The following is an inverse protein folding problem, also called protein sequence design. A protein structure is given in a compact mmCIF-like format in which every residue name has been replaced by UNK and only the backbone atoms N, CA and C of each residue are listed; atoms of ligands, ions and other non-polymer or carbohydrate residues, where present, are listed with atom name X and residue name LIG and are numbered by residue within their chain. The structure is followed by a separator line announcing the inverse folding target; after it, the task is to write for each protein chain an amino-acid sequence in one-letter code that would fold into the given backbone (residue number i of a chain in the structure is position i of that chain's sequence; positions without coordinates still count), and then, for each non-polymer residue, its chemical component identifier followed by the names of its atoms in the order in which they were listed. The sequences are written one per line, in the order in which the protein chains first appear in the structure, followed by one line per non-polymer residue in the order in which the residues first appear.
data_IF_328440700821
#
_entry.id   IF_328440700821
#
_cell.length_a   1.000
_cell.length_b   1.000
_cell.length_c   1.000
_cell.angle_alpha   90.00
_cell.angle_beta   90.00
_cell.angle_gamma   90.00
#
_symmetry.space_group_name_H-M   'P 1'
#
loop_
_entity.id
_entity.type
_entity.pdbx_description
1 polymer ?
#
# COMPACT_ATOMS: atom_id res chain seq x y z
N UNK A 1 1.85 17.38 -12.83
CA UNK A 1 1.82 16.97 -13.89
C UNK A 1 1.82 15.39 -14.13
N UNK A 2 1.35 14.55 -14.86
CA UNK A 2 1.73 13.33 -15.18
C UNK A 2 1.56 12.88 -16.37
N UNK A 3 2.35 12.74 -17.34
CA UNK A 3 2.30 11.99 -18.67
C UNK A 3 2.68 10.64 -18.84
N UNK A 4 1.54 9.85 -18.83
CA UNK A 4 2.20 8.66 -19.42
C UNK A 4 1.91 8.22 -20.62
N UNK A 5 3.32 7.07 -20.75
CA UNK A 5 3.28 6.45 -22.58
C UNK A 5 3.22 5.15 -21.94
N UNK A 6 2.29 4.82 -22.86
CA UNK A 6 1.98 3.29 -23.12
C UNK A 6 2.07 2.46 -24.23
N UNK A 7 2.76 1.61 -23.83
CA UNK A 7 3.24 0.29 -25.32
C UNK A 7 2.35 0.05 -26.00
N UNK A 8 2.55 0.34 -27.22
CA UNK A 8 1.42 0.04 -28.45
C UNK A 8 1.71 -1.82 -28.32
N UNK A 9 0.46 -2.33 -28.91
CA UNK A 9 -0.04 -3.99 -29.06
C UNK A 9 1.40 -4.26 -30.17
N UNK A 10 1.75 -5.19 -29.66
CA UNK A 10 2.91 -5.86 -30.37
C UNK A 10 4.35 -5.13 -30.49
N UNK A 11 4.30 -4.17 -29.42
CA UNK A 11 5.75 -3.92 -29.29
C UNK A 11 6.15 -3.74 -27.91
N UNK A 12 7.48 -4.00 -27.35
CA UNK A 12 7.86 -3.97 -25.95
C UNK A 12 8.96 -2.57 -25.89
N UNK A 13 8.76 -1.73 -24.42
CA UNK A 13 10.34 -1.05 -24.05
C UNK A 13 11.34 -1.59 -23.97
N UNK A 14 12.75 -1.34 -24.69
CA UNK A 14 13.94 -1.83 -24.66
C UNK A 14 13.99 -0.81 -23.56
N UNK A 15 14.44 0.53 -24.07
CA UNK A 15 15.32 1.34 -23.53
C UNK A 15 14.39 2.80 -22.95
N UNK A 16 14.61 3.07 -21.31
CA UNK A 16 14.08 4.04 -21.23
C UNK A 16 15.13 5.78 -21.56
N UNK A 17 14.97 6.49 -22.33
CA UNK A 17 15.77 7.83 -22.49
C UNK A 17 15.21 8.70 -22.04
N UNK A 18 15.93 10.38 -22.13
CA UNK A 18 15.48 11.31 -21.87
C UNK A 18 16.62 12.14 -22.85
N UNK A 19 16.15 12.47 -23.99
CA UNK A 19 17.18 12.92 -25.28
C UNK A 19 17.91 11.91 -26.15
N UNK A 20 18.92 11.79 -25.52
CA UNK A 20 19.72 11.01 -26.00
C UNK A 20 20.81 10.08 -24.95
N UNK A 21 20.29 10.77 -23.34
CA UNK A 21 20.77 9.71 -22.39
C UNK A 21 20.03 8.50 -22.33
N UNK A 22 20.57 7.49 -22.15
CA UNK A 22 19.53 6.45 -21.78
C UNK A 22 19.67 6.38 -20.16
N UNK A 23 18.61 5.76 -19.51
CA UNK A 23 18.25 6.06 -18.13
C UNK A 23 18.43 4.72 -17.41
N UNK A 24 17.67 3.83 -18.45
CA UNK A 24 16.95 2.50 -18.20
C UNK A 24 17.46 1.56 -19.24
N UNK A 25 18.02 0.30 -19.23
CA UNK A 25 17.96 -0.80 -20.34
C UNK A 25 17.18 -2.07 -19.55
N UNK A 26 16.25 -2.44 -20.26
CA UNK A 26 15.72 -3.38 -19.86
C UNK A 26 15.92 -4.52 -20.21
N UNK A 27 16.35 -5.75 -19.22
CA UNK A 27 16.47 -7.05 -19.57
C UNK A 27 15.19 -7.56 -19.70
N UNK A 28 14.98 -7.43 -20.44
CA UNK A 28 13.45 -8.72 -21.14
C UNK A 28 13.35 -10.00 -21.34
N UNK A 29 14.54 -10.29 -20.84
CA UNK A 29 14.49 -11.94 -20.62
C UNK A 29 13.89 -11.99 -18.86
N UNK A 30 13.91 -10.97 -18.21
CA UNK A 30 13.41 -11.03 -16.70
C UNK A 30 12.18 -10.26 -16.31
N UNK A 31 12.16 -9.15 -17.22
CA UNK A 31 10.77 -8.29 -16.75
C UNK A 31 10.11 -7.91 -18.14
N UNK A 32 8.82 -7.68 -18.74
CA UNK A 32 8.48 -7.13 -19.26
C UNK A 32 7.76 -5.62 -18.96
N UNK A 33 8.34 -4.67 -19.40
CA UNK A 33 7.89 -3.26 -19.13
C UNK A 33 6.81 -3.02 -19.79
N UNK A 34 5.50 -2.22 -18.70
CA UNK A 34 4.31 -2.10 -19.19
C UNK A 34 3.86 -0.81 -19.83
N UNK A 35 4.30 0.31 -18.65
CA UNK A 35 3.85 1.76 -18.91
C UNK A 35 5.40 2.31 -18.68
N UNK A 36 5.54 3.49 -18.53
CA UNK A 36 6.62 4.58 -18.22
C UNK A 36 5.41 6.11 -18.34
N UNK A 37 6.20 6.60 -17.10
CA UNK A 37 5.48 7.72 -16.79
C UNK A 37 6.44 8.79 -16.58
N UNK A 38 6.21 10.17 -16.62
CA UNK A 38 6.80 11.28 -16.35
C UNK A 38 6.08 11.86 -15.53
N UNK A 39 6.79 12.43 -14.20
CA UNK A 39 6.29 12.84 -13.30
C UNK A 39 6.68 14.04 -12.67
N UNK A 40 5.32 15.32 -13.07
CA UNK A 40 6.10 16.45 -12.57
C UNK A 40 5.68 17.14 -11.26
N UNK A 41 5.97 17.54 -9.97
CA UNK A 41 5.77 17.21 -8.96
C UNK A 41 6.40 19.02 -8.52
N UNK A 42 5.84 20.51 -7.99
CA UNK A 42 6.78 21.61 -8.01
C UNK A 42 7.50 21.60 -9.10
N UNK A 43 8.89 21.56 -8.66
CA UNK A 43 9.86 21.99 -9.34
C UNK A 43 10.63 20.90 -10.01
N UNK A 44 10.01 19.54 -8.92
CA UNK A 44 10.52 18.25 -9.35
C UNK A 44 10.20 17.03 -10.62
N UNK A 45 11.12 16.43 -11.30
CA UNK A 45 10.24 15.67 -12.44
C UNK A 45 11.42 14.38 -12.02
N UNK A 46 10.27 13.10 -12.21
CA UNK A 46 10.65 12.31 -12.10
C UNK A 46 10.19 11.53 -13.37
N UNK A 47 10.65 9.99 -13.23
CA UNK A 47 10.30 9.34 -14.21
C UNK A 47 10.15 8.27 -13.46
N UNK A 48 8.93 7.33 -13.97
CA UNK A 48 8.47 5.95 -13.38
C UNK A 48 8.72 4.89 -14.66
N UNK A 49 8.96 3.94 -14.09
CA UNK A 49 8.67 2.87 -15.40
C UNK A 49 8.36 1.56 -14.49
N UNK A 50 7.42 0.98 -15.19
CA UNK A 50 6.78 -0.07 -14.14
C UNK A 50 7.02 -1.53 -15.04
N UNK A 51 7.58 -2.09 -14.61
CA UNK A 51 7.60 -3.84 -14.67
C UNK A 51 6.64 -4.66 -14.39
N UNK A 52 6.16 -5.91 -15.37
CA UNK A 52 5.60 -6.80 -14.71
C UNK A 52 6.14 -7.78 -14.13
N UNK A 53 5.77 -7.76 -12.72
CA UNK A 53 5.57 -8.89 -11.78
C UNK A 53 6.98 -8.36 -10.95
N UNK A 54 7.26 -6.89 -10.83
CA UNK A 54 8.32 -6.35 -9.85
C UNK A 54 8.17 -4.76 -9.53
N UNK A 55 9.17 -4.23 -8.66
CA UNK A 55 8.62 -3.18 -8.24
C UNK A 55 8.86 -1.92 -9.37
N UNK A 56 8.48 -1.05 -9.56
CA UNK A 56 8.50 -0.16 -10.37
C UNK A 56 9.94 0.50 -10.30
N UNK A 57 10.90 0.76 -11.51
CA UNK A 57 11.96 1.82 -11.42
C UNK A 57 11.46 3.08 -11.31
N UNK A 58 12.48 4.14 -10.71
CA UNK A 58 11.94 5.27 -10.24
C UNK A 58 13.39 6.15 -10.23
N UNK A 59 13.85 6.95 -11.32
CA UNK A 59 14.67 7.83 -11.21
C UNK A 59 14.06 9.25 -11.12
N UNK A 60 14.72 10.56 -10.39
CA UNK A 60 14.90 11.59 -9.84
C UNK A 60 16.10 12.02 -10.68
N UNK A 61 15.45 13.60 -11.36
CA UNK A 61 15.90 14.89 -12.03
C UNK A 61 16.76 15.40 -10.91
N UNK A 62 18.49 15.32 -11.53
CA UNK A 62 19.11 15.86 -10.33
C UNK A 62 20.16 17.02 -11.12
N UNK A 63 20.06 17.24 -12.27
CA UNK A 63 20.35 18.49 -12.79
C UNK A 63 19.50 18.54 -14.04
N UNK A 64 20.02 19.69 -15.43
CA UNK A 64 19.55 20.06 -16.95
C UNK A 64 19.28 18.65 -17.46
N UNK A 65 20.37 17.79 -17.46
CA UNK A 65 20.02 16.16 -18.40
C UNK A 65 20.33 15.18 -17.69
N UNK A 66 20.39 15.36 -16.17
CA UNK A 66 20.61 14.47 -15.49
C UNK A 66 19.98 13.71 -14.33
N UNK A 67 19.74 12.64 -14.20
CA UNK A 67 19.17 11.63 -13.44
C UNK A 67 19.71 10.83 -12.94
N UNK A 68 18.78 10.07 -11.53
CA UNK A 68 19.48 9.24 -10.53
C UNK A 68 18.36 8.47 -10.25
N UNK A 69 18.89 6.72 -10.15
CA UNK A 69 17.78 5.50 -10.07
C UNK A 69 17.72 6.07 -8.52
N UNK A 70 16.36 5.66 -8.11
CA UNK A 70 16.40 5.93 -6.69
C UNK A 70 15.40 4.84 -5.93
N UNK A 71 15.32 4.55 -4.72
CA UNK A 71 14.20 3.62 -4.38
C UNK A 71 12.90 4.25 -4.62
N UNK A 72 12.01 3.12 -5.21
CA UNK A 72 10.72 3.94 -5.21
C UNK A 72 9.97 4.00 -3.65
N UNK A 73 10.58 4.26 -2.46
CA UNK A 73 10.64 4.62 -1.20
C UNK A 73 11.00 6.28 -1.20
N UNK A 74 11.66 6.31 -1.52
CA UNK A 74 12.17 7.78 -1.71
C UNK A 74 11.28 8.78 -2.43
N UNK A 75 10.37 8.82 -3.53
CA UNK A 75 9.70 8.83 -4.31
C UNK A 75 8.41 8.99 -3.63
N UNK A 76 8.23 7.89 -2.93
CA UNK A 76 6.61 8.27 -1.76
C UNK A 76 6.67 8.88 -1.01
N UNK A 77 8.34 8.71 0.27
CA UNK A 77 8.62 9.91 0.87
C UNK A 77 8.76 11.61 0.46
N UNK A 78 8.87 11.53 -0.81
CA UNK A 78 9.50 13.14 -1.06
C UNK A 78 8.41 13.62 -1.52
N UNK A 79 7.73 12.79 -2.39
CA UNK A 79 5.94 13.40 -3.60
C UNK A 79 4.79 13.06 -3.05
N UNK A 80 4.60 12.18 -2.41
CA UNK A 80 3.35 11.52 -2.40
C UNK A 80 3.48 11.42 -0.73
N UNK A 81 4.04 12.04 0.80
CA UNK A 81 3.91 12.31 1.31
C UNK A 81 4.74 13.19 2.07
N UNK A 82 5.69 14.00 1.29
CA UNK A 82 5.74 15.35 1.45
C UNK A 82 5.09 16.06 2.01
N UNK A 83 5.46 16.20 3.33
CA UNK A 83 4.94 17.17 4.13
C UNK A 83 3.41 16.52 5.66
N UNK A 84 3.61 14.85 5.07
CA UNK A 84 2.56 14.26 5.92
C UNK A 84 3.30 13.83 7.26
N UNK A 85 2.75 13.99 8.00
CA UNK A 85 2.88 13.18 9.10
C UNK A 85 2.80 11.65 9.57
N UNK A 86 4.31 11.33 9.86
CA UNK A 86 3.86 9.07 9.91
C UNK A 86 3.10 9.01 11.17
N UNK A 87 2.05 8.52 11.32
CA UNK A 87 1.46 8.11 12.49
C UNK A 87 1.38 7.00 12.65
N UNK A 88 1.21 6.49 13.80
CA UNK A 88 0.71 5.21 14.36
C UNK A 88 -0.26 5.25 14.46
N UNK A 89 -1.23 3.98 14.29
CA UNK A 89 -2.93 3.78 14.81
C UNK A 89 -2.71 2.78 15.56
N UNK A 90 -3.39 3.14 16.51
CA UNK A 90 -3.52 2.47 17.94
C UNK A 90 -5.39 1.62 17.69
N UNK A 91 -5.14 0.21 17.22
CA UNK A 91 -6.78 -0.05 16.99
C UNK A 91 -7.40 -0.81 18.40
N UNK A 92 -7.03 -0.69 19.30
CA UNK A 92 -7.47 -0.84 20.56
C UNK A 92 -8.37 0.19 20.91
N UNK A 93 -8.42 1.46 20.58
CA UNK A 93 -9.13 2.58 20.55
C UNK A 93 -10.19 2.76 19.72
N UNK A 94 -11.49 2.67 20.22
CA UNK A 94 -12.29 2.32 18.73
C UNK A 94 -13.52 3.77 18.49
N UNK A 95 -12.80 4.73 19.20
CA UNK A 95 -13.37 6.21 18.67
C UNK A 95 -12.85 7.71 17.07
N UNK A 96 -13.34 7.53 16.93
CA UNK A 96 -12.68 8.57 16.01
C UNK A 96 -11.75 9.22 16.38
N UNK A 97 -11.20 9.60 15.42
CA UNK A 97 -9.94 10.27 15.71
C UNK A 97 -9.82 11.62 14.32
N UNK A 98 -8.64 12.53 14.74
CA UNK A 98 -8.28 13.19 13.87
C UNK A 98 -7.46 11.99 12.70
N UNK A 99 -6.95 11.06 13.58
CA UNK A 99 -5.76 10.29 12.05
C UNK A 99 -6.89 8.89 11.17
N UNK A 100 -8.06 8.53 11.90
CA UNK A 100 -8.82 7.80 11.18
C UNK A 100 -10.12 8.21 11.70
N UNK A 101 -10.94 7.33 10.73
CA UNK A 101 -12.65 7.29 10.81
C UNK A 101 -13.07 5.63 11.38
N UNK A 102 -13.83 5.06 12.23
CA UNK A 102 -14.35 4.19 13.08
C UNK A 102 -16.00 3.95 12.39
N UNK A 103 -15.98 2.87 12.11
CA UNK A 103 -17.11 2.25 12.22
C UNK A 103 -17.18 0.97 12.46
N UNK A 104 -18.54 0.48 13.12
CA UNK A 104 -18.68 -0.83 13.72
C UNK A 104 -19.51 -2.10 12.29
N UNK A 105 -19.07 -2.98 12.88
CA UNK A 105 -19.11 -3.67 10.97
C UNK A 105 -19.93 -5.41 11.76
N UNK A 106 -20.82 -5.77 12.24
CA UNK A 106 -21.18 -6.50 13.33
C UNK A 106 -20.79 -7.05 14.46
N UNK A 107 -19.91 -7.52 14.75
CA UNK A 107 -19.08 -8.41 16.11
C UNK A 107 -17.78 -7.49 15.94
N UNK A 108 -17.20 -6.85 14.42
CA UNK A 108 -16.15 -6.25 14.36
C UNK A 108 -16.09 -4.65 14.35
N UNK A 109 -14.98 -4.03 14.67
CA UNK A 109 -14.80 -2.67 14.32
C UNK A 109 -13.61 -2.35 12.59
N UNK A 110 -14.11 -1.46 12.40
CA UNK A 110 -13.27 -0.93 10.92
C UNK A 110 -12.65 0.54 11.22
N UNK A 111 -11.34 0.53 10.78
CA UNK A 111 -11.08 1.98 11.32
C UNK A 111 -10.33 2.06 9.63
N UNK A 112 -11.18 3.06 9.31
CA UNK A 112 -10.22 3.50 7.59
C UNK A 112 -8.96 4.95 8.31
N UNK A 113 -7.94 4.72 7.64
CA UNK A 113 -6.94 5.87 7.95
C UNK A 113 -7.18 6.72 7.01
N UNK A 114 -6.69 8.34 7.60
CA UNK A 114 -7.45 9.26 6.64
C UNK A 114 -5.72 9.74 5.85
N UNK A 115 -6.47 10.32 4.73
CA UNK A 115 -5.55 10.61 3.36
C UNK A 115 -4.32 11.80 4.01
N UNK A 116 -4.31 12.67 4.95
CA UNK A 116 -3.86 13.56 5.09
C UNK A 116 -2.37 13.16 6.03
N UNK A 117 -2.35 11.63 6.96
CA UNK A 117 -1.63 11.38 7.36
C UNK A 117 -0.62 9.68 5.91
N UNK A 118 0.27 9.63 6.47
CA UNK A 118 1.09 8.65 6.35
C UNK A 118 1.68 7.54 7.45
N UNK A 119 0.77 6.23 7.08
CA UNK A 119 0.57 5.25 8.06
C UNK A 119 1.76 4.76 8.32
N UNK A 120 2.18 3.95 9.47
CA UNK A 120 3.57 3.58 10.06
C UNK A 120 2.51 2.38 10.42
N UNK A 121 3.25 1.98 12.01
CA UNK A 121 2.43 0.90 12.29
C UNK A 121 0.82 0.48 13.05
N UNK A 122 0.50 -0.29 12.88
CA UNK A 122 -1.18 -0.48 13.57
C UNK A 122 -0.45 -1.39 14.74
N UNK A 123 -0.81 -0.73 16.09
CA UNK A 123 -0.85 -1.64 17.09
C UNK A 123 -2.07 -1.96 17.76
N UNK A 124 -2.06 -2.70 18.48
CA UNK A 124 -3.32 -3.30 19.24
C UNK A 124 -2.77 -3.16 20.97
N UNK A 125 -3.32 -2.58 21.82
CA UNK A 125 -3.05 -2.48 23.40
C UNK A 125 -1.71 -2.69 23.37
N UNK A 126 -0.82 -1.47 22.71
CA UNK A 126 0.74 -1.34 22.76
C UNK A 126 1.87 -2.55 21.85
N UNK A 127 1.08 -3.16 21.34
CA UNK A 127 2.09 -4.96 20.93
C UNK A 127 1.32 -3.96 19.01
N UNK A 128 2.83 -4.09 18.22
CA UNK A 128 2.41 -4.44 17.04
C UNK A 128 1.99 -5.56 16.56
N UNK A 129 0.68 -4.77 15.73
CA UNK A 129 0.02 -6.25 14.92
C UNK A 129 0.65 -5.85 13.34
N UNK A 130 0.79 -4.64 12.96
CA UNK A 130 1.98 -4.61 11.58
C UNK A 130 2.18 -4.30 11.39
N UNK A 131 2.82 -3.83 9.86
CA UNK A 131 3.54 -2.46 9.37
C UNK A 131 3.35 -2.73 8.08
N UNK A 132 1.88 -1.90 7.90
CA UNK A 132 1.59 -0.76 5.98
C UNK A 132 2.81 -0.19 5.90
N UNK A 133 4.04 0.32 6.10
CA UNK A 133 4.87 1.24 5.57
C UNK A 133 4.28 1.60 3.82
N UNK A 134 4.18 2.93 3.90
CA UNK A 134 4.29 3.23 2.76
C UNK A 134 3.05 3.08 1.92
N UNK A 135 1.93 2.45 2.72
CA UNK A 135 0.15 1.74 2.42
C UNK A 135 -0.11 3.59 2.05
N UNK A 136 -1.10 3.63 0.56
CA UNK A 136 -1.57 4.96 0.15
C UNK A 136 -3.12 4.76 0.72
N UNK A 137 -3.60 3.42 1.32
CA UNK A 137 -4.51 3.52 1.28
C UNK A 137 -4.66 2.17 2.73
N UNK A 138 -5.88 1.92 3.92
CA UNK A 138 -5.00 1.32 4.81
C UNK A 138 -6.43 1.73 5.65
N UNK A 139 -7.22 0.38 5.61
CA UNK A 139 -8.20 -0.22 6.66
C UNK A 139 -7.43 -1.22 7.03
N UNK A 140 -8.23 -0.93 8.53
CA UNK A 140 -7.86 -2.13 9.85
C UNK A 140 -9.48 -2.80 9.99
N UNK A 141 -9.68 -3.96 10.54
CA UNK A 141 -10.47 -4.67 10.67
C UNK A 141 -10.06 -5.39 11.94
N UNK A 142 -10.61 -4.95 13.46
CA UNK A 142 -10.78 -5.97 14.34
C UNK A 142 -11.94 -6.53 15.06
N UNK A 143 -11.69 -8.03 15.12
CA UNK A 143 -12.38 -8.98 15.66
C UNK A 143 -12.20 -9.39 16.77
N UNK A 144 -13.36 -9.11 18.01
CA UNK A 144 -13.14 -9.55 19.49
C UNK A 144 -13.96 -10.88 19.46
N UNK A 145 -13.57 -12.04 19.85
CA UNK A 145 -14.79 -13.48 19.90
C UNK A 145 -15.07 -13.43 21.08
N UNK A 146 -15.09 -14.88 21.01
CA UNK A 146 -15.62 -14.96 22.74
C UNK A 146 -14.21 -15.88 23.24
N UNK A 147 -14.28 -15.93 24.30
CA UNK A 147 -12.65 -16.46 25.27
C UNK A 147 -11.17 -15.09 24.71
N UNK A 148 -11.56 -13.73 24.96
CA UNK A 148 -10.91 -12.99 24.27
C UNK A 148 -9.80 -13.39 22.91
N UNK A 149 -10.13 -14.34 22.06
CA UNK A 149 -9.81 -14.72 21.02
C UNK A 149 -9.63 -13.12 19.60
N UNK A 150 -8.42 -12.80 19.30
CA UNK A 150 -8.60 -11.38 18.20
C UNK A 150 -8.28 -12.05 17.28
N UNK A 151 -8.58 -11.14 16.06
CA UNK A 151 -8.08 -11.42 14.63
C UNK A 151 -7.70 -10.03 14.48
N UNK A 152 -7.47 -9.47 13.53
CA UNK A 152 -7.04 -8.10 13.06
C UNK A 152 -6.39 -8.79 11.64
N UNK A 153 -7.33 -7.52 10.22
CA UNK A 153 -7.31 -7.80 8.83
C UNK A 153 -6.87 -6.70 9.11
N UNK A 154 -5.69 -6.34 8.05
CA UNK A 154 -5.32 -4.84 7.01
C UNK A 154 -5.59 -5.11 5.76
N UNK A 155 -5.90 -4.63 5.35
CA UNK A 155 -6.35 -4.05 3.99
C UNK A 155 -5.67 -3.19 3.42
N UNK A 156 -4.79 -3.09 2.87
CA UNK A 156 -3.94 -1.79 2.47
C UNK A 156 -3.15 -1.95 0.61
N UNK A 157 -3.55 -0.52 0.18
CA UNK A 157 -2.67 -1.46 -1.51
C UNK A 157 -1.18 0.08 -1.59
N UNK A 158 -0.66 -0.58 -1.91
CA UNK A 158 0.75 0.53 -2.52
C UNK A 158 0.53 1.02 -4.04
N UNK A 159 1.29 2.47 -3.73
CA UNK A 159 1.00 3.01 -5.33
C UNK A 159 1.62 2.19 -6.16
N UNK A 160 1.24 1.44 -7.40
CA UNK A 160 1.91 1.13 -8.34
C UNK A 160 1.67 -0.11 -8.06
N UNK A 161 0.80 -0.86 -7.05
CA UNK A 161 0.34 -2.35 -7.15
C UNK A 161 -0.69 -2.26 -7.57
N UNK A 162 -0.71 -3.20 -8.09
CA UNK A 162 -2.18 -3.83 -9.13
C UNK A 162 -3.33 -3.98 -8.19
N UNK A 163 -3.66 -3.97 -7.06
CA UNK A 163 -4.31 -4.75 -6.01
C UNK A 163 -4.34 -4.64 -5.15
N UNK A 164 -4.98 -4.94 -4.39
CA UNK A 164 -5.37 -4.67 -2.86
C UNK A 164 -4.61 -5.64 -2.17
N UNK A 165 -3.73 -5.77 -0.77
CA UNK A 165 -3.45 -6.85 -0.14
C UNK A 165 -3.92 -6.68 0.88
N UNK A 166 -4.25 -8.09 1.53
CA UNK A 166 -5.18 -8.13 2.48
C UNK A 166 -4.38 -9.01 3.86
N UNK A 167 -4.02 -8.71 4.72
CA UNK A 167 -3.06 -9.43 5.46
C UNK A 167 -4.12 -10.00 6.54
N UNK A 168 -3.84 -11.02 7.59
CA UNK A 168 -4.65 -11.39 8.17
C UNK A 168 -3.65 -11.76 9.83
N UNK A 169 -3.70 -11.05 10.93
CA UNK A 169 -2.97 -11.63 12.16
C UNK A 169 -4.18 -11.92 13.24
N UNK A 170 -3.56 -13.07 14.19
CA UNK A 170 -3.96 -13.69 14.90
C UNK A 170 -3.60 -13.35 16.33
N UNK A 171 -4.12 -13.48 17.48
CA UNK A 171 -3.53 -13.14 18.65
C UNK A 171 -3.45 -14.68 19.83
N UNK A 172 -1.74 -14.89 19.60
CA UNK A 172 -1.68 -15.98 20.09
C UNK A 172 -0.60 -15.92 21.07
N UNK A 173 -1.03 -16.25 22.39
CA UNK A 173 0.14 -16.47 23.88
C UNK A 173 0.50 -14.65 23.72
N UNK A 174 -0.52 -13.76 23.67
CA UNK A 174 0.22 -12.04 23.79
C UNK A 174 0.69 -12.06 22.38
N UNK A 175 1.41 -12.68 21.75
CA UNK A 175 1.85 -12.00 19.86
C UNK A 175 1.06 -11.97 18.98
N UNK A 176 1.57 -11.28 18.51
CA UNK A 176 0.56 -11.32 16.69
C UNK A 176 1.30 -11.84 16.03
N UNK A 177 0.73 -12.83 15.60
CA UNK A 177 1.30 -13.63 14.48
C UNK A 177 0.30 -13.67 13.07
N UNK A 178 1.04 -13.36 12.04
CA UNK A 178 0.37 -13.34 10.82
C UNK A 178 0.03 -14.52 10.71
N UNK A 179 -1.06 -14.65 9.90
CA UNK A 179 -1.54 -15.93 9.51
C UNK A 179 -2.36 -15.76 7.72
N UNK A 180 -2.41 -16.86 7.40
CA UNK A 180 -3.19 -17.57 6.12
C UNK A 180 -4.60 -17.11 6.22
N UNK A 181 -5.16 -16.89 4.94
CA UNK A 181 -6.13 -16.34 5.16
C UNK A 181 -7.15 -17.31 5.31
N UNK A 182 -7.25 -18.49 5.12
CA UNK A 182 -7.91 -19.71 5.62
C UNK A 182 -7.65 -20.13 7.06
N UNK A 183 -6.49 -20.00 7.68
CA UNK A 183 -6.86 -19.96 8.81
C UNK A 183 -7.43 -18.85 10.05
N UNK A 184 -7.23 -18.04 9.68
CA UNK A 184 -8.07 -16.51 9.96
C UNK A 184 -9.95 -16.66 9.65
N UNK A 185 -10.15 -17.26 8.26
CA UNK A 185 -11.50 -17.88 8.12
C UNK A 185 -12.24 -18.50 9.18
N UNK A 186 -11.16 -19.88 9.79
CA UNK A 186 -11.73 -20.37 10.52
C UNK A 186 -11.71 -19.98 11.92
N UNK A 187 -11.25 -19.42 12.46
CA UNK A 187 -11.01 -18.34 13.38
C UNK A 187 -12.56 -17.65 13.33
N UNK A 188 -12.58 -16.57 12.28
CA UNK A 188 -13.58 -15.62 12.12
C UNK A 188 -14.72 -16.20 12.08
N UNK A 189 -15.34 -17.61 11.58
CA UNK A 189 -16.57 -18.22 11.40
C UNK A 189 -16.56 -18.85 13.10
N UNK A 190 -15.50 -19.24 13.91
CA UNK A 190 -15.88 -19.76 15.01
C UNK A 190 -16.24 -18.66 16.48
N UNK A 191 -15.94 -17.49 15.78
CA UNK A 191 -16.78 -16.19 16.08
C UNK A 191 -17.72 -15.58 15.76
N UNK A 192 -18.16 -16.73 14.60
CA UNK A 192 -19.59 -16.07 14.56
C UNK A 192 -19.60 -14.85 13.49
N UNK A 193 -18.45 -14.52 12.88
CA UNK A 193 -17.96 -13.13 12.08
C UNK A 193 -17.98 -13.28 10.45
N UNK A 194 -18.46 -14.92 9.75
CA UNK A 194 -18.08 -14.92 9.06
C UNK A 194 -18.52 -14.11 7.26
N UNK A 195 -19.41 -13.36 8.30
CA UNK A 195 -20.21 -11.88 7.06
C UNK A 195 -18.72 -11.20 6.61
N UNK A 196 -18.01 -10.92 7.89
CA UNK A 196 -17.00 -10.13 7.58
C UNK A 196 -15.67 -10.24 5.83
N UNK A 197 -15.95 -11.68 6.19
CA UNK A 197 -15.47 -11.86 5.34
C UNK A 197 -15.01 -11.56 3.50
N UNK A 198 -16.78 -11.42 3.48
CA UNK A 198 -17.39 -10.75 2.09
C UNK A 198 -17.34 -9.19 2.06
N UNK A 199 -16.99 -8.47 2.83
CA UNK A 199 -16.59 -7.49 2.39
C UNK A 199 -15.77 -7.28 1.31
N UNK A 200 -16.10 -6.40 0.71
CA UNK A 200 -14.77 -6.00 -0.49
C UNK A 200 -14.88 -4.45 -0.35
N UNK A 201 -13.80 -4.32 0.07
CA UNK A 201 -13.64 -2.51 -0.37
C UNK A 201 -13.86 -1.64 -1.55
N UNK A 202 -14.66 -0.98 -1.69
CA UNK A 202 -14.83 -0.05 -2.69
C UNK A 202 -13.41 0.43 -3.41
N UNK A 203 -12.61 -0.28 -4.43
CA UNK A 203 -11.14 0.12 -4.66
C UNK A 203 -11.60 1.05 -6.05
N UNK A 204 -12.61 0.92 -6.57
CA UNK A 204 -12.81 2.06 -7.65
C UNK A 204 -12.53 3.15 -7.31
N UNK A 205 -12.55 3.84 -5.90
CA UNK A 205 -12.51 5.17 -5.13
C UNK A 205 -11.20 5.73 -5.18
N UNK A 206 -10.03 4.54 -5.53
CA UNK A 206 -9.20 4.83 -5.32
C UNK A 206 -7.71 4.33 -6.68
N UNK A 207 -8.47 4.74 -7.82
CA UNK A 207 -8.01 4.68 -8.92
C UNK A 207 -7.59 5.73 -9.13
N UNK A 208 -6.20 5.90 -9.64
CA UNK A 208 -5.45 7.41 -10.06
C UNK A 208 -6.29 7.88 -10.85
#
# INVERSE_FOLDING_TARGET
NTTELLVKDGFRFKTLKVGDKTLYNVDTSKHTPVRAFKLKHDSEEWFRLDLHAAQPKMFKKTGDKEYKEVKFETYYDDVLFKGKSKKKLDASKFEDTSLFTSATFGTGKKFTFKKEFKPSDVVFDKKTVGNPRNARYLDVFVYVGPDAKKVVRLDYFYTGDSGLKETYFHLKEEKWEQVEQSEANKLLNAMDTSWALDYKPAVDKFSP
#
